data_IF_427818335152
#
_entry.id   IF_427818335152
#
_cell.length_a   1.000
_cell.length_b   1.000
_cell.length_c   1.000
_cell.angle_alpha   90.00
_cell.angle_beta   90.00
_cell.angle_gamma   90.00
#
_symmetry.space_group_name_H-M   'P 1'
#
loop_
_entity.id
_entity.type
_entity.pdbx_description
1 polymer ?
#
# COMPACT_ATOMS: atom_id res chain seq x y z
N UNK A 1 -7.88 -1.23 18.52
CA UNK A 1 -9.62 -1.69 17.97
C UNK A 1 -10.05 0.01 18.02
N UNK A 2 -10.62 0.37 16.99
CA UNK A 2 -11.30 1.46 16.65
C UNK A 2 -12.84 0.99 16.42
N UNK A 3 -13.65 1.95 17.52
CA UNK A 3 -15.11 1.63 17.55
C UNK A 3 -15.26 3.22 16.89
N UNK A 4 -16.36 4.06 16.05
CA UNK A 4 -17.19 4.76 15.77
C UNK A 4 -18.03 5.26 16.88
N UNK A 5 -18.43 6.17 17.33
CA UNK A 5 -19.86 6.31 18.10
C UNK A 5 -20.25 7.44 17.58
N UNK A 6 -20.98 7.65 17.51
CA UNK A 6 -21.94 8.74 16.33
C UNK A 6 -21.88 9.71 17.23
N UNK A 7 -20.90 11.51 17.09
CA UNK A 7 -20.96 12.63 17.67
C UNK A 7 -19.17 13.14 17.37
N UNK A 8 -19.39 14.32 16.76
CA UNK A 8 -18.49 15.34 16.68
C UNK A 8 -17.36 15.51 17.35
N UNK A 9 -16.21 14.89 17.54
CA UNK A 9 -14.78 15.03 17.95
C UNK A 9 -13.75 13.83 17.67
N UNK A 10 -13.04 13.78 17.08
CA UNK A 10 -11.80 12.86 17.36
C UNK A 10 -10.63 13.22 18.23
N UNK A 11 -11.01 12.76 19.73
CA UNK A 11 -9.57 13.15 20.26
C UNK A 11 -8.84 11.91 20.70
N UNK A 12 -7.59 12.02 19.88
CA UNK A 12 -6.26 11.15 20.24
C UNK A 12 -5.80 11.22 21.49
N UNK A 13 -5.82 9.46 22.35
CA UNK A 13 -4.68 10.15 23.03
C UNK A 13 -3.13 10.11 22.57
N UNK A 14 -2.51 11.61 22.98
CA UNK A 14 -1.76 11.48 22.90
C UNK A 14 -0.74 10.15 23.52
N UNK A 15 -0.21 9.66 22.69
CA UNK A 15 1.12 8.82 22.55
C UNK A 15 2.38 8.23 22.08
N UNK A 16 3.25 9.59 22.05
CA UNK A 16 4.53 9.51 21.19
C UNK A 16 5.23 8.41 21.28
N UNK A 17 4.92 7.41 20.50
CA UNK A 17 6.14 6.56 20.02
C UNK A 17 5.58 6.26 18.77
N UNK A 18 7.16 6.40 18.01
CA UNK A 18 6.49 6.70 16.55
C UNK A 18 7.12 4.72 16.73
N UNK A 19 5.96 3.89 16.07
CA UNK A 19 5.91 2.49 15.68
C UNK A 19 7.07 2.49 14.27
N UNK A 20 8.26 2.20 15.30
CA UNK A 20 9.65 1.67 13.76
C UNK A 20 9.28 0.57 13.52
N UNK A 21 9.08 -0.64 12.29
CA UNK A 21 8.85 -1.57 12.26
C UNK A 21 10.30 -2.35 11.83
N UNK A 22 10.65 -3.56 12.46
CA UNK A 22 11.70 -4.01 12.20
C UNK A 22 11.28 -5.41 11.58
N UNK A 23 11.96 -5.75 10.07
CA UNK A 23 11.51 -6.39 9.08
C UNK A 23 11.63 -7.67 10.35
N UNK A 24 10.64 -8.90 9.52
CA UNK A 24 10.85 -10.13 10.60
C UNK A 24 12.38 -10.77 10.05
N UNK A 25 13.05 -10.59 9.04
CA UNK A 25 14.30 -11.18 8.07
C UNK A 25 15.63 -11.03 8.55
N UNK A 26 15.14 -10.24 10.33
CA UNK A 26 16.65 -10.03 11.32
C UNK A 26 17.60 -11.63 11.74
N UNK A 27 17.12 -12.65 10.93
CA UNK A 27 17.86 -14.20 11.58
C UNK A 27 18.15 -14.68 9.92
N UNK A 28 19.58 -15.07 9.78
CA UNK A 28 19.35 -15.51 8.24
C UNK A 28 19.82 -15.00 6.77
N UNK A 29 20.90 -14.09 6.31
CA UNK A 29 20.92 -14.09 5.14
C UNK A 29 21.32 -15.51 4.55
N UNK A 30 20.23 -15.73 2.89
CA UNK A 30 20.90 -16.03 1.99
C UNK A 30 19.84 -16.92 1.08
N UNK A 31 20.20 -16.59 -0.17
CA UNK A 31 19.88 -17.33 -1.72
C UNK A 31 18.14 -16.33 -2.06
N UNK A 32 18.62 -15.27 -3.29
CA UNK A 32 18.79 -15.72 -4.71
C UNK A 32 16.69 -15.35 -4.85
N UNK A 33 17.02 -14.08 -5.42
CA UNK A 33 16.12 -13.32 -6.50
C UNK A 33 16.91 -12.74 -6.91
N UNK A 34 17.13 -12.62 -8.26
CA UNK A 34 17.99 -12.01 -9.45
C UNK A 34 17.30 -10.72 -9.71
N UNK A 35 18.35 -9.52 -8.68
CA UNK A 35 17.91 -8.15 -9.08
C UNK A 35 18.91 -7.91 -10.76
N UNK A 36 18.13 -7.72 -11.38
CA UNK A 36 18.95 -6.55 -12.59
C UNK A 36 19.76 -5.46 -11.44
N UNK A 37 20.87 -5.09 -11.69
CA UNK A 37 21.29 -3.79 -11.51
C UNK A 37 21.98 -3.22 -9.96
N UNK A 38 20.50 -3.44 -9.32
CA UNK A 38 20.56 -2.69 -8.23
C UNK A 38 21.20 -3.18 -6.95
N UNK A 39 22.47 -2.92 -5.98
CA UNK A 39 24.19 -3.30 -5.09
C UNK A 39 22.88 -3.75 -3.96
N UNK A 40 22.80 -5.27 -3.54
CA UNK A 40 22.73 -5.78 -2.16
C UNK A 40 22.50 -4.41 -1.35
N UNK A 41 21.12 -4.13 -0.58
CA UNK A 41 21.07 -3.56 0.19
C UNK A 41 21.31 -4.56 1.44
N UNK A 42 22.77 -4.33 2.14
CA UNK A 42 22.60 -4.80 3.73
C UNK A 42 21.86 -4.70 4.68
N UNK A 43 21.24 -5.25 5.14
CA UNK A 43 21.13 -5.43 6.86
C UNK A 43 19.46 -4.19 7.39
N UNK A 44 18.95 -4.53 8.23
CA UNK A 44 18.03 -3.82 8.86
C UNK A 44 17.97 -2.23 8.38
N UNK A 45 17.22 -2.09 7.20
CA UNK A 45 16.63 -0.26 6.99
C UNK A 45 15.41 -0.17 8.21
N UNK A 46 15.29 0.66 8.98
CA UNK A 46 14.36 1.31 9.52
C UNK A 46 13.44 2.00 8.63
N UNK A 47 11.92 1.74 8.99
CA UNK A 47 11.13 1.92 8.31
C UNK A 47 9.54 2.50 9.24
N UNK A 48 8.96 3.38 8.70
CA UNK A 48 7.77 3.97 9.42
C UNK A 48 6.71 3.06 9.14
N UNK A 49 6.39 2.06 10.38
CA UNK A 49 5.41 1.24 10.26
C UNK A 49 3.65 2.21 10.29
N UNK A 50 3.59 2.68 10.95
CA UNK A 50 2.82 3.50 10.99
C UNK A 50 2.20 4.49 9.54
N UNK A 51 3.30 4.60 8.88
CA UNK A 51 3.12 4.92 7.48
C UNK A 51 2.43 4.03 6.58
N UNK A 52 3.26 3.47 5.97
CA UNK A 52 3.11 1.88 5.67
C UNK A 52 1.66 1.71 6.18
N UNK A 53 1.03 1.62 7.15
CA UNK A 53 -0.44 0.96 7.51
C UNK A 53 -1.19 2.16 6.73
N UNK A 54 -0.95 3.39 6.89
CA UNK A 54 -1.72 4.64 6.07
C UNK A 54 -1.74 3.87 5.10
N UNK A 55 -0.92 4.07 4.29
CA UNK A 55 -0.62 3.87 2.73
C UNK A 55 -1.35 2.65 2.20
N UNK A 56 -1.52 1.42 3.18
CA UNK A 56 -2.07 0.53 2.96
C UNK A 56 -3.43 0.87 2.90
N UNK A 57 -3.82 1.17 4.09
CA UNK A 57 -5.72 1.63 4.01
C UNK A 57 -6.03 2.46 2.69
N UNK A 58 -5.33 3.29 2.18
CA UNK A 58 -5.49 4.37 1.45
C UNK A 58 -5.40 3.89 -0.14
N UNK A 59 -4.78 3.30 -0.28
CA UNK A 59 -4.50 2.96 -1.85
C UNK A 59 -5.65 2.67 -2.81
N UNK A 60 -6.01 2.25 -2.46
CA UNK A 60 -7.47 1.54 -3.33
C UNK A 60 -8.29 2.89 -3.33
N UNK A 61 -8.44 3.93 -2.51
CA UNK A 61 -9.75 4.98 -2.15
C UNK A 61 -10.24 5.03 -3.45
N UNK A 62 -9.10 5.69 -4.66
CA UNK A 62 -9.49 6.37 -5.89
C UNK A 62 -10.56 5.09 -6.84
N UNK A 63 -10.73 3.92 -6.54
CA UNK A 63 -11.71 3.13 -6.75
C UNK A 63 -13.26 3.80 -6.89
N UNK A 64 -13.36 4.51 -5.35
CA UNK A 64 -14.54 4.75 -4.84
C UNK A 64 -14.98 6.12 -5.69
N UNK A 65 -16.22 5.98 -6.17
CA UNK A 65 -16.49 7.82 -6.59
C UNK A 65 -16.22 8.61 -6.32
N UNK A 66 -16.07 8.70 -4.96
CA UNK A 66 -16.37 9.93 -3.79
C UNK A 66 -14.54 10.69 -4.26
N UNK A 67 -13.81 9.93 -4.61
CA UNK A 67 -12.19 10.03 -4.80
C UNK A 67 -11.52 10.17 -5.59
N UNK A 68 -12.63 9.66 -6.94
CA UNK A 68 -12.33 9.26 -8.49
C UNK A 68 -12.42 10.42 -9.27
N UNK A 69 -11.15 11.21 -9.72
CA UNK A 69 -11.34 11.63 -10.57
C UNK A 69 -11.24 11.38 -12.04
N UNK A 70 -11.98 12.44 -13.24
CA UNK A 70 -12.25 12.22 -14.70
C UNK A 70 -11.04 11.37 -15.38
N UNK A 71 -10.02 12.15 -15.05
CA UNK A 71 -9.13 11.79 -15.74
C UNK A 71 -7.50 11.02 -14.90
N UNK A 72 -7.34 11.48 -13.99
CA UNK A 72 -6.49 10.80 -13.30
C UNK A 72 -6.43 9.46 -12.82
N UNK A 73 -5.12 8.61 -13.10
CA UNK A 73 -5.23 7.66 -12.37
C UNK A 73 -5.85 7.26 -10.72
N UNK A 74 -6.31 5.90 -10.69
CA UNK A 74 -7.26 5.67 -9.39
C UNK A 74 -5.65 5.93 -8.37
N UNK A 75 -4.50 5.39 -8.72
CA UNK A 75 -3.35 5.06 -8.02
C UNK A 75 -3.06 6.79 -7.57
N UNK A 76 -3.42 7.68 -8.71
CA UNK A 76 -2.63 9.08 -8.45
C UNK A 76 -3.99 9.72 -7.37
N UNK A 77 -5.62 9.12 -7.84
CA UNK A 77 -6.30 9.59 -6.83
C UNK A 77 -6.74 9.59 -5.25
N UNK A 78 -6.28 8.21 -5.61
CA UNK A 78 -6.25 7.65 -3.96
C UNK A 78 -4.95 8.62 -3.19
N UNK A 79 -3.52 8.88 -3.90
CA UNK A 79 -2.68 9.59 -3.21
C UNK A 79 -2.50 10.70 -3.36
N UNK A 80 -3.62 11.56 -4.14
CA UNK A 80 -4.32 12.65 -3.27
C UNK A 80 -4.87 12.69 -2.49
N UNK A 81 -5.82 11.76 -1.98
CA UNK A 81 -6.63 11.54 -0.97
C UNK A 81 -5.80 11.48 0.73
N UNK A 82 -4.62 10.50 0.09
CA UNK A 82 -3.60 10.14 1.28
C UNK A 82 -2.87 11.42 1.72
N UNK A 83 -2.65 12.48 0.93
CA UNK A 83 -1.82 14.24 0.86
C UNK A 83 -2.71 14.75 1.48
N UNK A 84 -4.25 14.94 1.46
CA UNK A 84 -4.78 15.70 2.00
C UNK A 84 -5.28 15.31 3.12
N UNK A 85 -5.82 14.32 3.67
CA UNK A 85 -5.94 13.59 5.17
C UNK A 85 -4.47 14.40 5.85
N UNK A 86 -3.14 13.59 5.52
CA UNK A 86 -2.17 13.97 6.20
C UNK A 86 -1.62 15.52 6.49
N UNK A 87 -2.15 16.37 5.16
CA UNK A 87 -1.55 17.59 5.63
C UNK A 87 -2.88 18.05 6.58
N UNK A 88 -3.99 18.24 6.79
CA UNK A 88 -5.21 18.35 7.47
C UNK A 88 -4.98 18.08 9.26
N UNK A 89 -3.81 16.72 9.53
CA UNK A 89 -3.36 16.35 10.49
C UNK A 89 -1.89 17.01 11.07
N UNK A 90 -1.25 17.94 10.22
CA UNK A 90 -0.04 18.54 10.57
C UNK A 90 1.18 17.67 10.03
N UNK A 91 1.29 16.73 9.24
CA UNK A 91 2.04 15.88 9.11
C UNK A 91 2.91 16.54 8.44
N UNK A 92 4.49 16.17 8.66
CA UNK A 92 5.68 17.04 7.63
C UNK A 92 5.60 16.38 6.02
N UNK A 93 5.80 17.83 5.57
CA UNK A 93 5.31 17.70 4.02
C UNK A 93 6.63 16.19 3.14
N UNK A 94 7.94 15.73 4.12
CA UNK A 94 8.37 14.68 3.59
C UNK A 94 7.64 13.59 3.39
N UNK A 95 7.08 13.37 4.91
CA UNK A 95 6.32 12.01 5.10
C UNK A 95 5.01 11.81 4.09
N UNK A 96 4.47 12.63 3.95
CA UNK A 96 3.46 12.89 3.17
C UNK A 96 3.95 12.68 1.80
N UNK A 97 4.75 13.34 1.52
CA UNK A 97 5.57 13.11 -0.14
C UNK A 97 5.71 11.19 -0.59
N UNK A 98 6.66 10.76 0.88
CA UNK A 98 6.57 9.49 0.59
C UNK A 98 5.26 8.79 0.89
N UNK A 99 4.75 8.52 1.73
CA UNK A 99 3.03 8.36 1.62
C UNK A 99 2.33 8.79 -0.16
N UNK A 100 2.49 9.92 -0.56
CA UNK A 100 2.08 10.12 -1.67
C UNK A 100 3.02 8.95 -3.26
N UNK A 101 4.39 9.35 -2.73
CA UNK A 101 5.12 8.11 -3.69
C UNK A 101 4.35 6.63 -3.29
N UNK A 102 4.75 6.74 -2.55
CA UNK A 102 3.93 4.64 -1.90
C UNK A 102 2.77 4.83 -2.56
N UNK A 103 1.56 5.18 -2.82
CA UNK A 103 0.68 4.71 -3.17
C UNK A 103 0.29 4.99 -4.92
N UNK A 104 1.10 6.13 -5.20
CA UNK A 104 1.14 6.26 -6.60
C UNK A 104 1.83 5.41 -7.38
N UNK A 105 2.78 4.84 -7.09
CA UNK A 105 3.66 4.12 -8.17
C UNK A 105 3.08 2.33 -7.08
N UNK A 106 2.29 2.10 -6.60
CA UNK A 106 2.14 0.58 -5.72
C UNK A 106 1.67 -0.28 -6.98
N UNK A 107 1.36 0.48 -8.13
CA UNK A 107 1.23 -0.96 -9.40
C UNK A 107 2.22 -0.26 -10.18
N UNK A 108 2.77 0.17 -10.64
CA UNK A 108 4.18 0.45 -11.35
C UNK A 108 5.28 -0.55 -11.04
N UNK A 109 5.25 -1.07 -11.63
CA UNK A 109 6.45 -1.66 -11.30
C UNK A 109 8.19 -1.44 -12.50
N UNK A 110 8.83 -1.55 -11.75
CA UNK A 110 10.49 -1.22 -11.63
C UNK A 110 10.83 -0.06 -11.35
N UNK A 111 10.31 0.87 -10.57
CA UNK A 111 10.31 2.11 -9.73
C UNK A 111 10.59 1.67 -7.78
N UNK A 112 9.57 1.42 -7.57
CA UNK A 112 9.21 1.16 -5.88
C UNK A 112 10.39 0.60 -5.65
N UNK A 113 11.52 -0.09 -6.08
CA UNK A 113 12.71 -0.65 -5.47
C UNK A 113 13.58 0.47 -5.53
N UNK A 114 13.67 1.63 -6.29
CA UNK A 114 14.41 2.59 -5.95
C UNK A 114 14.00 3.63 -5.00
N UNK A 115 12.68 3.22 -4.36
CA UNK A 115 12.29 4.55 -3.61
C UNK A 115 12.49 4.36 -2.03
N UNK A 116 12.51 4.84 -1.04
CA UNK A 116 12.19 4.72 0.22
C UNK A 116 11.49 3.31 0.55
N UNK A 117 12.05 2.81 1.92
CA UNK A 117 11.81 1.13 2.17
C UNK A 117 10.16 1.49 2.43
N UNK A 118 9.08 2.37 2.76
CA UNK A 118 8.14 2.40 2.89
C UNK A 118 7.17 1.95 1.17
N UNK A 119 7.60 2.63 0.03
CA UNK A 119 7.42 2.10 -1.09
C UNK A 119 7.58 1.41 -1.61
N UNK A 120 8.39 0.67 -1.16
CA UNK A 120 8.79 -0.61 -1.73
C UNK A 120 8.09 -1.93 -0.86
N UNK A 121 7.72 -1.63 0.54
CA UNK A 121 6.90 -2.52 1.24
C UNK A 121 5.56 -2.17 0.71
N UNK A 122 4.91 -1.09 0.35
CA UNK A 122 3.49 -1.11 -0.02
C UNK A 122 3.71 -2.24 -1.35
N UNK A 123 4.27 -1.40 -2.31
CA UNK A 123 4.21 -2.76 -3.66
C UNK A 123 4.16 -4.14 -3.21
N UNK A 124 5.45 -4.64 -2.91
CA UNK A 124 5.07 -5.93 -2.47
C UNK A 124 4.18 -6.35 -1.75
N UNK A 125 3.74 -5.69 -0.66
CA UNK A 125 2.44 -6.04 0.11
C UNK A 125 1.19 -6.57 -0.89
N UNK A 126 1.31 -5.00 -1.78
CA UNK A 126 0.04 -5.48 -3.04
C UNK A 126 -0.21 -6.29 -3.85
N UNK A 127 1.39 -6.58 -4.15
CA UNK A 127 1.57 -7.84 -5.20
C UNK A 127 1.69 -9.03 -4.22
N UNK A 128 1.67 -9.19 -3.03
CA UNK A 128 1.61 -10.77 -2.31
C UNK A 128 -0.01 -10.62 -2.19
N UNK A 129 -0.78 -9.68 -2.04
CA UNK A 129 -2.41 -9.84 -1.45
C UNK A 129 -2.87 -9.73 -2.55
N UNK A 130 -2.75 -9.38 -3.89
CA UNK A 130 -3.59 -9.48 -5.29
C UNK A 130 -3.21 -10.20 -5.91
N UNK A 131 -1.55 -10.39 -6.55
CA UNK A 131 -1.07 -11.28 -7.17
C UNK A 131 -0.27 -12.55 -6.96
N UNK A 132 -0.55 -12.72 -5.60
CA UNK A 132 0.00 -13.58 -4.82
C UNK A 132 1.73 -13.95 -5.22
N UNK A 133 1.97 -13.21 -5.52
CA UNK A 133 3.80 -13.19 -5.30
C UNK A 133 4.47 -13.00 -4.36
N UNK A 134 5.29 -13.71 -4.13
CA UNK A 134 5.76 -14.21 -2.91
C UNK A 134 5.10 -15.15 -2.29
N UNK A 135 4.27 -15.20 -2.24
CA UNK A 135 3.42 -16.34 -1.11
C UNK A 135 4.00 -17.51 -0.99
N UNK A 136 4.52 -18.39 -1.19
CA UNK A 136 5.53 -19.12 -0.22
C UNK A 136 6.64 -18.64 0.15
N UNK A 137 7.13 -17.24 0.01
CA UNK A 137 8.06 -17.26 0.99
C UNK A 137 7.47 -16.78 2.18
N UNK A 138 6.36 -16.86 2.62
CA UNK A 138 6.25 -16.74 4.01
C UNK A 138 5.72 -17.88 4.54
N UNK A 139 6.07 -18.25 6.09
CA UNK A 139 5.95 -19.82 7.02
C UNK A 139 3.93 -19.56 6.91
N UNK A 140 3.33 -20.85 6.56
CA UNK A 140 2.41 -21.35 6.44
C UNK A 140 1.69 -20.88 7.73
N UNK A 141 2.22 -20.87 8.82
CA UNK A 141 1.68 -20.85 10.50
C UNK A 141 0.86 -19.38 10.25
N UNK A 142 2.07 -18.66 9.06
CA UNK A 142 1.88 -16.87 9.44
C UNK A 142 0.82 -16.66 8.47
N UNK A 143 0.33 -16.98 7.83
CA UNK A 143 -0.51 -16.88 6.42
C UNK A 143 -1.69 -17.39 6.75
N UNK A 144 -1.81 -18.22 7.74
CA UNK A 144 -3.28 -19.10 8.26
C UNK A 144 -3.64 -18.46 9.45
N UNK A 145 -2.70 -17.72 10.25
CA UNK A 145 -2.77 -17.03 11.36
C UNK A 145 -3.54 -15.64 11.02
N UNK A 146 -3.01 -14.68 9.89
CA UNK A 146 -3.58 -13.48 9.24
C UNK A 146 -4.96 -14.20 8.29
N UNK A 147 -5.33 -15.21 7.46
CA UNK A 147 -6.61 -15.32 7.22
C UNK A 147 -7.16 -15.69 7.77
N UNK A 148 -7.38 -15.98 8.82
CA UNK A 148 -8.54 -16.23 10.07
C UNK A 148 -8.84 -15.03 10.78
N UNK A 149 -7.67 -14.56 11.20
CA UNK A 149 -8.28 -13.01 12.01
C UNK A 149 -8.36 -11.87 10.82
N UNK A 150 -8.40 -11.73 9.88
CA UNK A 150 -8.87 -11.17 8.54
C UNK A 150 -9.54 -11.76 7.35
N UNK A 151 -10.63 -12.47 7.13
CA UNK A 151 -11.05 -13.47 6.85
C UNK A 151 -11.48 -12.78 5.09
N UNK A 152 -10.74 -13.38 4.17
CA UNK A 152 -10.66 -12.84 2.68
C UNK A 152 -12.48 -13.22 2.08
N UNK A 153 -13.35 -13.12 2.68
CA UNK A 153 -14.66 -13.47 2.00
C UNK A 153 -15.06 -12.50 0.43
N UNK A 154 -15.06 -13.49 -1.12
CA UNK A 154 -15.62 -12.72 -2.00
C UNK A 154 -14.87 -12.14 -2.45
N UNK A 155 -13.38 -11.86 -2.05
CA UNK A 155 -12.38 -10.82 -2.29
C UNK A 155 -11.90 -10.92 -3.82
N UNK A 156 -11.69 -12.21 -4.39
CA UNK A 156 -11.46 -12.07 -5.79
C UNK A 156 -12.11 -11.41 -6.60
N UNK A 157 -13.91 -11.53 -6.50
CA UNK A 157 -14.89 -11.05 -6.71
C UNK A 157 -14.99 -9.60 -6.89
N UNK A 158 -14.85 -9.15 -5.47
CA UNK A 158 -14.93 -7.92 -5.13
C UNK A 158 -13.65 -7.03 -5.66
N UNK A 159 -13.05 -7.44 -5.62
CA UNK A 159 -11.56 -6.49 -6.06
C UNK A 159 -11.55 -6.39 -7.62
N UNK A 160 -12.20 -7.67 -8.84
CA UNK A 160 -12.52 -7.10 -9.88
C UNK A 160 -13.27 -6.46 -10.42
N UNK A 161 -14.21 -6.54 -9.84
CA UNK A 161 -15.43 -5.11 -9.75
C UNK A 161 -15.13 -4.56 -9.19
N UNK A 162 -14.28 -3.86 -8.33
CA UNK A 162 -14.17 -2.43 -7.63
C UNK A 162 -13.01 -1.90 -8.72
N UNK A 163 -12.20 -3.40 -9.27
CA UNK A 163 -11.08 -2.69 -10.49
C UNK A 163 -12.09 -2.13 -11.56
N UNK A 164 -12.80 -2.89 -12.07
CA UNK A 164 -13.56 -2.61 -13.55
C UNK A 164 -14.26 -1.12 -12.93
N UNK A 165 -15.37 -1.09 -12.41
CA UNK A 165 -16.12 0.60 -11.94
C UNK A 165 -15.53 1.14 -11.87
N UNK A 166 -14.06 0.95 -11.08
CA UNK A 166 -12.90 2.43 -10.57
C UNK A 166 -12.50 2.81 -11.60
N UNK A 167 -12.06 2.58 -12.90
CA UNK A 167 -11.48 3.24 -14.34
C UNK A 167 -11.84 2.64 -15.71
N UNK A 168 -13.25 2.41 -15.51
CA UNK A 168 -14.25 2.11 -16.72
C UNK A 168 -14.53 3.11 -17.44
N UNK A 169 -14.60 4.29 -17.07
CA UNK A 169 -14.98 5.71 -17.46
C UNK A 169 -13.67 6.38 -17.74
N UNK A 170 -12.32 6.10 -17.82
CA UNK A 170 -10.95 6.35 -18.14
C UNK A 170 -10.01 5.13 -18.22
N UNK A 171 -10.22 4.63 -18.88
CA UNK A 171 -9.09 3.29 -19.61
C UNK A 171 -7.61 3.83 -20.23
N UNK A 172 -7.97 5.19 -20.36
CA UNK A 172 -6.70 5.73 -21.04
C UNK A 172 -5.31 5.67 -19.81
N UNK A 173 -5.76 5.89 -18.31
CA UNK A 173 -5.41 5.97 -17.20
C UNK A 173 -4.47 4.80 -17.06
N UNK A 174 -5.05 3.20 -17.03
CA UNK A 174 -4.09 2.55 -16.95
C UNK A 174 -2.97 1.96 -17.55
N UNK A 175 -2.72 2.88 -18.79
CA UNK A 175 -1.67 2.59 -19.89
C UNK A 175 -0.03 1.98 -18.77
N UNK A 176 0.41 1.23 -19.25
CA UNK A 176 1.72 1.31 -18.21
C UNK A 176 1.74 0.98 -16.73
N UNK A 177 0.77 0.29 -16.50
CA UNK A 177 0.64 -0.18 -15.40
C UNK A 177 -0.06 -1.75 -15.37
N UNK A 178 -0.03 -2.46 -13.77
CA UNK A 178 -0.46 -3.65 -14.10
C UNK A 178 -2.09 -3.87 -14.29
N UNK A 179 -2.63 -2.85 -14.28
CA UNK A 179 -3.83 -2.62 -14.89
C UNK A 179 -4.55 -2.65 -16.54
N UNK A 180 -3.55 -2.48 -16.92
CA UNK A 180 -3.57 -2.36 -18.80
C UNK A 180 -4.67 -3.26 -19.34
N UNK A 181 -4.68 -4.36 -18.78
CA UNK A 181 -5.12 -5.44 -18.82
C UNK A 181 -6.29 -6.09 -18.59
N UNK A 182 -6.94 -4.76 -17.53
CA UNK A 182 -8.22 -5.32 -17.13
C UNK A 182 -9.12 -3.83 -17.57
N UNK A 183 -8.66 -3.12 -17.99
CA UNK A 183 -9.34 -1.84 -18.70
C UNK A 183 -10.14 -2.17 -20.04
#
# INVERSE_FOLDING_TARGET
MWRCTRGTTWRAARSSRSIQGDSPRCRRATRRTRRPSAAPRSSCQKFDAELVFICAAFHDLGLLETFSSATDRFEVDSANAVRQFLEHRGVPTARIQTAWDAIALHTTPGIAAYKPLEVELLYNGVGLDVLGIGYETFPENLRTSVVAEYPRVNFKQDIAKAFLGGFEHKTQSTEGTCNEDIS
#
